data_IF_304273944412
#
_entry.id   IF_304273944412
#
_cell.length_a   1.000
_cell.length_b   1.000
_cell.length_c   1.000
_cell.angle_alpha   90.00
_cell.angle_beta   90.00
_cell.angle_gamma   90.00
#
_symmetry.space_group_name_H-M   'P 1'
#
loop_
_entity.id
_entity.type
_entity.pdbx_description
1 polymer ?
#
# COMPACT_ATOMS: atom_id res chain seq x y z
N UNK A 1 -16.70 -4.96 4.03
CA UNK A 1 -17.14 -4.68 2.67
C UNK A 1 -16.17 -6.05 1.98
N UNK A 2 -17.48 -6.44 0.60
CA UNK A 2 -16.96 -7.95 0.69
C UNK A 2 -15.61 -7.72 -0.60
N UNK A 3 -15.04 -7.74 -0.38
CA UNK A 3 -13.27 -7.51 -1.50
C UNK A 3 -13.36 -8.61 -2.82
N UNK A 4 -14.38 -9.61 -2.89
CA UNK A 4 -14.54 -10.32 -3.56
C UNK A 4 -15.40 -9.58 -4.95
N UNK A 5 -16.30 -8.78 -4.16
CA UNK A 5 -16.95 -7.73 -5.44
C UNK A 5 -15.91 -7.15 -6.21
N UNK A 6 -14.61 -6.50 -5.70
CA UNK A 6 -13.96 -5.20 -6.39
C UNK A 6 -13.07 -6.23 -7.63
N UNK A 7 -12.87 -7.33 -7.33
CA UNK A 7 -12.11 -7.95 -8.98
C UNK A 7 -13.10 -7.85 -10.34
N UNK A 8 -14.47 -7.52 -9.76
CA UNK A 8 -15.45 -6.95 -10.74
C UNK A 8 -15.29 -5.69 -11.30
N UNK A 9 -15.17 -4.97 -10.43
CA UNK A 9 -15.80 -2.93 -10.51
C UNK A 9 -13.97 -2.46 -10.18
N UNK A 10 -12.80 -3.10 -11.02
CA UNK A 10 -11.34 -2.91 -10.46
C UNK A 10 -11.49 -0.91 -10.11
N UNK A 11 -12.02 -0.27 -10.93
CA UNK A 11 -11.80 1.08 -11.14
C UNK A 11 -12.42 1.78 -9.90
N UNK A 12 -13.14 1.43 -9.13
CA UNK A 12 -13.72 1.68 -8.23
C UNK A 12 -12.66 2.39 -7.21
N UNK A 13 -11.63 1.30 -6.45
CA UNK A 13 -10.35 1.35 -6.02
C UNK A 13 -9.16 1.09 -6.20
N UNK A 14 -8.25 2.09 -6.01
CA UNK A 14 -6.79 2.14 -6.39
C UNK A 14 -6.43 1.19 -6.44
N UNK A 15 -6.00 0.66 -5.56
CA UNK A 15 -5.20 -0.69 -4.95
C UNK A 15 -5.80 -2.20 -5.82
N UNK A 16 -7.03 -2.07 -5.80
CA UNK A 16 -7.99 -3.02 -6.95
C UNK A 16 -7.78 -3.00 -8.17
N UNK A 17 -7.51 -1.33 -8.70
CA UNK A 17 -6.83 -1.31 -9.94
C UNK A 17 -5.28 -1.77 -10.10
N UNK A 18 -4.39 -1.44 -9.19
CA UNK A 18 -2.98 -2.06 -9.19
C UNK A 18 -3.60 -3.50 -9.50
N UNK A 19 -3.97 -4.10 -8.87
CA UNK A 19 -4.05 -5.74 -8.54
C UNK A 19 -4.86 -6.57 -9.84
N UNK A 20 -5.28 -5.47 -10.68
CA UNK A 20 -6.65 -5.94 -12.34
C UNK A 20 -4.93 -6.16 -13.26
N UNK A 21 -4.21 -5.45 -12.99
CA UNK A 21 -2.98 -4.97 -13.86
C UNK A 21 -1.95 -6.59 -13.42
N UNK A 22 -2.18 -7.22 -12.63
CA UNK A 22 -1.11 -8.15 -12.29
C UNK A 22 -1.48 -9.14 -13.34
N UNK A 23 -0.51 -9.69 -13.67
CA UNK A 23 -0.90 -11.34 -14.88
C UNK A 23 -2.01 -12.80 -14.14
N UNK A 24 -2.82 -12.96 -14.76
CA UNK A 24 -3.22 -14.50 -14.63
C UNK A 24 -2.12 -15.51 -13.57
N UNK A 25 -2.35 -15.64 -12.86
CA UNK A 25 -1.37 -16.97 -11.31
C UNK A 25 0.52 -15.90 -11.76
N UNK A 26 -0.05 -14.77 -11.66
CA UNK A 26 1.67 -13.69 -11.27
C UNK A 26 1.55 -14.07 -10.27
N UNK A 27 3.05 -13.25 -9.40
CA UNK A 27 3.78 -13.09 -8.25
C UNK A 27 3.71 -11.50 -8.37
N UNK A 28 3.04 -11.73 -6.65
CA UNK A 28 2.54 -10.50 -6.15
C UNK A 28 3.49 -10.30 -4.43
N UNK A 29 4.54 -9.04 -4.33
CA UNK A 29 5.30 -9.19 -3.18
C UNK A 29 4.75 -8.20 -2.47
N UNK A 30 4.29 -8.22 -0.78
CA UNK A 30 3.92 -7.01 -0.36
C UNK A 30 5.13 -6.86 0.93
N UNK A 31 5.82 -5.47 0.45
CA UNK A 31 6.96 -4.95 1.26
C UNK A 31 6.15 -4.35 2.78
N UNK A 32 6.71 -4.54 3.77
CA UNK A 32 6.20 -3.99 5.06
C UNK A 32 4.36 -4.28 5.07
N UNK A 33 4.36 -5.77 5.39
CA UNK A 33 2.92 -6.66 4.96
C UNK A 33 2.17 -6.62 6.51
N UNK A 34 2.82 -6.31 7.99
CA UNK A 34 2.30 -6.04 9.17
C UNK A 34 1.79 -7.29 9.40
N UNK A 35 0.82 -7.27 9.78
CA UNK A 35 -0.30 -8.25 10.16
C UNK A 35 -1.12 -8.52 9.39
N UNK A 36 -0.78 -8.96 7.83
CA UNK A 36 -1.11 -9.46 6.47
C UNK A 36 -2.86 -9.12 6.05
N UNK A 37 -3.39 -8.31 6.66
CA UNK A 37 -4.66 -7.75 6.54
C UNK A 37 -4.60 -7.24 5.03
N UNK A 38 -3.75 -6.61 4.35
CA UNK A 38 -3.81 -5.99 3.05
C UNK A 38 -3.72 -7.35 2.15
N UNK A 39 -2.69 -8.42 2.33
CA UNK A 39 -2.49 -9.47 1.99
C UNK A 39 -3.99 -10.90 1.60
N UNK A 40 -4.59 -10.62 2.94
CA UNK A 40 -5.90 -11.37 2.81
C UNK A 40 -6.93 -10.67 2.09
N UNK A 41 -7.11 -9.23 1.66
CA UNK A 41 -7.52 -8.78 1.18
C UNK A 41 -7.84 -8.92 -0.27
N UNK A 42 -6.34 -8.60 -0.71
CA UNK A 42 -5.92 -9.02 -1.85
C UNK A 42 -6.23 -10.50 -2.60
N UNK A 43 -5.56 -11.62 -1.40
CA UNK A 43 -6.31 -13.18 -1.85
C UNK A 43 -7.63 -12.62 -2.32
N UNK A 44 -8.64 -12.02 -1.29
CA UNK A 44 -10.23 -12.45 -1.62
C UNK A 44 -10.59 -12.02 -3.08
N UNK A 45 -9.37 -10.93 -3.39
CA UNK A 45 -9.58 -10.66 -4.81
C UNK A 45 -9.44 -11.37 -6.18
N UNK A 46 -7.85 -11.50 -5.76
CA UNK A 46 -7.19 -12.10 -6.83
C UNK A 46 -6.58 -13.81 -6.08
N UNK A 47 -7.18 -14.75 -5.79
CA UNK A 47 -6.73 -16.01 -5.59
C UNK A 47 -6.19 -16.95 -6.58
N UNK A 48 -5.97 -16.17 -7.72
CA UNK A 48 -5.06 -16.77 -8.84
C UNK A 48 -3.60 -16.47 -8.09
N UNK A 49 -3.09 -15.56 -7.89
CA UNK A 49 -1.70 -14.96 -7.33
C UNK A 49 -1.18 -15.76 -6.37
N UNK A 50 0.34 -15.58 -6.78
CA UNK A 50 1.15 -16.30 -5.74
C UNK A 50 1.48 -15.06 -4.83
N UNK A 51 1.34 -15.68 -3.45
CA UNK A 51 1.63 -14.46 -2.74
C UNK A 51 3.23 -14.29 -1.82
N UNK A 52 3.85 -13.32 -1.99
CA UNK A 52 5.19 -13.22 -0.95
C UNK A 52 4.54 -11.92 0.11
N UNK A 53 5.61 -11.95 0.80
CA UNK A 53 5.39 -10.64 2.44
C UNK A 53 6.66 -10.77 3.02
N UNK A 54 6.74 -9.41 3.22
CA UNK A 54 8.33 -9.04 3.65
C UNK A 54 7.57 -8.05 4.49
N UNK A 55 7.81 -8.34 6.25
CA UNK A 55 8.11 -7.14 7.64
C UNK A 55 9.43 -7.52 8.48
N UNK A 56 9.62 -6.40 9.14
CA UNK A 56 10.56 -6.79 10.55
C UNK A 56 9.66 -7.80 11.13
N UNK A 57 8.76 -7.72 11.55
CA UNK A 57 7.36 -8.52 12.41
C UNK A 57 6.97 -8.91 11.79
N UNK A 58 5.99 -10.27 12.61
CA UNK A 58 4.96 -10.86 11.92
C UNK A 58 5.04 -12.11 11.98
N UNK A 59 4.05 -13.18 11.50
CA UNK A 59 3.94 -14.89 11.90
C UNK A 59 3.60 -14.78 10.40
N UNK A 60 3.94 -16.60 9.63
CA UNK A 60 3.11 -16.82 8.16
C UNK A 60 1.85 -17.55 8.44
N UNK A 61 1.10 -17.40 9.59
CA UNK A 61 -0.19 -17.75 9.75
C UNK A 61 -1.03 -16.23 9.70
N UNK A 62 -0.48 -15.14 9.70
CA UNK A 62 -1.31 -13.89 9.68
C UNK A 62 -1.58 -13.82 8.24
N UNK A 63 -1.07 -14.40 7.03
CA UNK A 63 -0.76 -14.17 5.68
C UNK A 63 -1.58 -15.29 5.00
N UNK A 64 -2.47 -14.92 3.77
CA UNK A 64 -2.82 -16.17 2.89
C UNK A 64 -2.38 -17.74 2.96
N UNK A 65 -3.04 -18.65 2.83
CA UNK A 65 -2.52 -19.69 3.11
C UNK A 65 -1.66 -20.11 1.60
N UNK A 66 -0.17 -20.54 1.81
CA UNK A 66 0.65 -20.47 0.48
C UNK A 66 1.52 -19.92 0.55
N UNK A 67 0.94 -18.31 1.14
CA UNK A 67 1.86 -17.25 1.00
C UNK A 67 3.56 -17.47 1.51
N UNK A 68 4.39 -16.99 0.99
CA UNK A 68 6.16 -17.31 1.30
C UNK A 68 6.12 -15.84 2.20
N UNK A 69 6.26 -16.14 3.52
CA UNK A 69 6.42 -15.21 4.02
C UNK A 69 8.26 -15.04 4.95
N UNK A 70 9.18 -14.25 4.53
CA UNK A 70 10.22 -13.65 5.09
C UNK A 70 10.45 -12.42 5.68
N UNK A 71 10.90 -12.53 7.33
CA UNK A 71 10.86 -11.58 8.21
C UNK A 71 12.70 -11.33 8.36
N UNK A 72 12.45 -10.12 7.62
CA UNK A 72 13.66 -9.62 7.22
C UNK A 72 13.65 -7.81 7.23
N UNK A 73 14.81 -6.91 7.75
CA UNK A 73 14.80 -5.63 7.85
C UNK A 73 15.08 -5.09 6.58
N UNK A 74 14.69 -4.17 5.93
CA UNK A 74 15.13 -3.53 4.67
C UNK A 74 16.32 -2.19 4.69
N UNK A 75 16.23 -2.17 6.04
CA UNK A 75 17.57 -0.92 6.23
C UNK A 75 19.23 -1.69 6.17
N UNK A 76 18.54 -3.38 6.38
CA UNK A 76 20.17 -3.86 6.91
C UNK A 76 20.23 -5.19 5.33
N UNK A 77 19.33 -5.56 4.59
CA UNK A 77 19.70 -7.14 4.36
C UNK A 77 18.86 -6.70 2.77
N UNK A 78 18.96 -7.43 1.97
CA UNK A 78 18.15 -7.63 0.35
C UNK A 78 17.75 -8.61 0.82
N UNK A 79 16.54 -8.66 -0.07
CA UNK A 79 15.30 -9.36 -0.26
C UNK A 79 15.91 -10.88 -0.86
N UNK A 80 15.37 -11.87 -0.23
CA UNK A 80 15.70 -13.22 -0.32
C UNK A 80 15.62 -13.63 -1.96
N UNK A 81 14.70 -13.60 -2.81
CA UNK A 81 14.25 -13.76 -3.84
C UNK A 81 14.94 -13.96 -5.01
N UNK A 82 14.78 -14.08 -6.10
CA UNK A 82 15.64 -13.47 -7.52
C UNK A 82 15.19 -12.78 -8.35
N UNK A 83 16.25 -12.21 -9.01
CA UNK A 83 16.11 -11.15 -9.76
C UNK A 83 14.99 -11.58 -10.84
N UNK A 84 13.89 -10.05 -11.25
CA UNK A 84 13.14 -10.49 -12.22
C UNK A 84 12.09 -11.80 -11.62
N UNK A 85 11.94 -12.15 -10.78
CA UNK A 85 11.18 -13.75 -10.61
C UNK A 85 9.84 -12.58 -10.42
N UNK A 86 9.30 -11.53 -9.97
CA UNK A 86 8.04 -10.80 -9.18
C UNK A 86 7.06 -9.96 -10.66
N UNK A 87 6.24 -10.58 -10.81
CA UNK A 87 5.07 -9.78 -11.65
C UNK A 87 4.84 -8.14 -10.61
N UNK A 88 4.91 -8.22 -9.42
CA UNK A 88 4.58 -7.02 -9.41
C UNK A 88 4.93 -6.73 -7.59
N UNK A 89 4.79 -5.50 -7.30
CA UNK A 89 5.27 -4.98 -5.48
C UNK A 89 4.38 -4.19 -5.33
N UNK A 90 3.80 -4.36 -4.04
CA UNK A 90 2.95 -3.43 -2.92
C UNK A 90 4.10 -3.06 -2.40
N UNK A 91 4.10 -2.08 -1.57
CA UNK A 91 4.28 -1.19 -0.56
C UNK A 91 3.72 -0.17 0.53
N UNK A 92 3.08 -0.14 1.11
CA UNK A 92 2.17 0.44 1.82
C UNK A 92 2.18 1.13 3.10
N UNK A 93 2.60 2.28 3.45
CA UNK A 93 2.65 2.70 4.35
C UNK A 93 3.63 2.22 5.28
N UNK A 94 4.92 2.16 4.45
CA UNK A 94 6.17 2.14 5.00
C UNK A 94 7.36 2.54 4.88
N UNK A 95 7.09 3.84 3.27
CA UNK A 95 8.41 4.85 3.05
C UNK A 95 8.31 5.88 4.13
N UNK A 96 7.58 5.81 4.88
CA UNK A 96 7.22 7.05 5.64
C UNK A 96 7.92 6.60 7.14
N UNK A 97 8.16 5.78 7.46
CA UNK A 97 9.40 4.90 8.56
C UNK A 97 10.81 4.46 8.25
N UNK A 98 10.91 4.76 6.75
CA UNK A 98 12.22 4.78 6.24
C UNK A 98 12.65 5.50 6.48
N UNK A 99 14.46 5.79 6.59
CA UNK A 99 15.34 6.75 6.65
C UNK A 99 15.88 6.82 5.17
N UNK A 100 15.80 5.71 4.69
CA UNK A 100 16.52 5.78 2.99
C UNK A 100 15.86 5.15 2.70
N UNK A 101 15.31 5.09 1.31
CA UNK A 101 14.31 4.78 0.36
C UNK A 101 15.42 3.89 -0.71
N UNK A 102 16.47 4.30 -1.17
CA UNK A 102 17.53 3.57 -1.85
C UNK A 102 17.63 2.00 -1.88
N UNK A 103 17.72 1.31 -0.89
CA UNK A 103 17.65 -0.14 -0.67
C UNK A 103 16.45 -0.79 -1.20
N UNK A 104 15.34 -0.01 -0.45
CA UNK A 104 13.57 -0.78 -1.19
C UNK A 104 13.70 -0.50 -2.63
N UNK A 105 13.90 0.65 -3.14
CA UNK A 105 13.45 0.46 -5.02
C UNK A 105 14.84 -0.09 -5.54
N UNK A 106 15.93 -0.02 -5.37
CA UNK A 106 16.83 -0.96 -5.60
C UNK A 106 16.69 -2.46 -5.75
N UNK A 107 16.12 -2.74 -4.54
CA UNK A 107 15.74 -4.32 -4.57
C UNK A 107 14.22 -4.33 -5.23
N UNK A 108 12.97 -3.62 -5.23
CA UNK A 108 12.28 -3.28 -5.93
C UNK A 108 12.70 -3.35 -7.37
N UNK A 109 13.39 -2.64 -7.47
CA UNK A 109 13.91 -3.22 -9.48
C UNK A 109 14.15 -4.31 -9.96
N UNK A 110 15.08 -5.33 -8.89
CA UNK A 110 15.96 -6.17 -9.13
C UNK A 110 14.98 -7.29 -8.96
N UNK A 111 13.99 -6.91 -8.12
CA UNK A 111 13.07 -8.50 -8.00
C UNK A 111 11.80 -8.11 -9.14
N UNK A 112 11.56 -7.47 -9.77
CA UNK A 112 10.40 -7.44 -10.76
C UNK A 112 11.31 -7.36 -12.34
N UNK A 113 10.21 -8.68 -12.72
CA UNK A 113 10.45 -8.60 -14.16
C UNK A 113 10.26 -7.65 -15.25
N UNK A 114 10.82 -7.44 -15.93
CA UNK A 114 10.58 -6.29 -17.55
C UNK A 114 9.30 -6.61 -17.45
N UNK A 115 8.51 -5.26 -17.88
CA UNK A 115 7.21 -4.81 -17.52
C UNK A 115 6.15 -4.96 -15.90
N UNK A 116 7.10 -5.35 -15.51
CA UNK A 116 6.53 -5.59 -13.70
C UNK A 116 5.91 -4.42 -12.93
N UNK A 117 5.10 -4.37 -12.41
CA UNK A 117 4.86 -2.77 -11.61
C UNK A 117 5.10 -2.70 -10.04
N UNK A 118 5.50 -1.62 -9.75
CA UNK A 118 5.82 -1.32 -8.09
C UNK A 118 4.85 -0.14 -7.95
N UNK A 119 4.01 -0.54 -6.67
CA UNK A 119 3.35 0.49 -6.49
C UNK A 119 3.69 0.50 -4.71
N UNK A 120 3.45 1.79 -4.61
CA UNK A 120 3.80 2.63 -3.56
C UNK A 120 2.49 3.67 -3.30
N UNK A 121 2.36 3.44 -2.07
CA UNK A 121 1.23 4.34 -1.06
C UNK A 121 1.57 5.13 0.29
N UNK A 122 1.66 6.05 0.52
CA UNK A 122 2.07 6.78 2.12
C UNK A 122 1.26 7.92 2.24
N UNK A 123 0.71 8.13 3.67
CA UNK A 123 -0.29 9.56 3.54
C UNK A 123 0.41 10.45 2.90
N UNK A 124 -0.77 11.48 2.17
CA UNK A 124 -0.26 12.35 1.31
C UNK A 124 -0.56 13.69 2.37
N UNK A 125 1.25 14.44 2.04
CA UNK A 125 1.82 15.65 2.75
C UNK A 125 0.31 16.47 3.29
N UNK A 126 -0.58 16.32 2.96
CA UNK A 126 -1.81 17.43 3.25
C UNK A 126 -2.13 16.70 4.87
N UNK A 127 -1.99 15.91 5.20
CA UNK A 127 -2.08 15.04 6.42
C UNK A 127 -1.39 15.85 7.73
N UNK A 128 -0.46 16.19 7.47
CA UNK A 128 0.07 17.38 8.71
C UNK A 128 -0.83 18.39 9.13
N UNK A 129 -1.32 19.05 8.26
CA UNK A 129 -2.42 19.96 8.72
C UNK A 129 -4.03 19.11 9.07
N UNK A 130 -4.15 18.26 9.13
CA UNK A 130 -5.50 17.42 9.50
C UNK A 130 -5.44 17.21 11.23
N UNK A 131 -6.55 17.93 11.80
CA UNK A 131 -6.78 17.50 13.26
C UNK A 131 -6.90 16.06 13.55
N UNK A 132 -6.13 15.24 14.25
CA UNK A 132 -6.65 14.51 15.20
C UNK A 132 -8.18 14.49 15.26
N UNK A 133 -8.82 12.88 15.71
CA UNK A 133 -9.93 12.98 16.10
C UNK A 133 -9.67 12.45 17.50
N UNK A 134 -10.25 12.87 18.52
CA UNK A 134 -10.05 12.68 20.31
C UNK A 134 -11.02 12.42 20.59
N UNK A 135 -11.37 11.64 21.21
CA UNK A 135 -12.12 10.93 21.95
C UNK A 135 -12.27 9.28 22.57
N UNK A 136 -12.68 8.53 23.29
CA UNK A 136 -12.32 7.38 23.73
C UNK A 136 -13.10 6.66 22.81
N UNK A 137 -14.15 7.22 21.82
CA UNK A 137 -14.42 5.97 19.99
C UNK A 137 -13.27 6.12 19.29
N UNK A 138 -12.56 6.92 19.49
CA UNK A 138 -11.53 6.97 18.45
C UNK A 138 -10.05 7.21 18.50
N UNK A 139 -9.75 6.40 19.72
CA UNK A 139 -8.74 6.13 19.93
C UNK A 139 -7.44 5.24 19.14
N UNK A 140 -7.89 4.60 18.29
CA UNK A 140 -6.96 4.47 17.12
C UNK A 140 -7.40 5.26 15.75
N UNK A 141 -7.39 6.20 15.12
CA UNK A 141 -8.02 6.73 13.97
C UNK A 141 -7.37 8.12 13.95
N UNK A 142 -6.10 7.80 13.61
CA UNK A 142 -5.45 9.20 13.71
C UNK A 142 -5.61 9.58 12.13
N UNK A 143 -5.34 10.67 11.90
CA UNK A 143 -5.67 11.56 10.90
C UNK A 143 -4.51 12.63 10.30
N UNK A 144 -3.88 13.24 11.38
CA UNK A 144 -2.28 13.34 10.88
C UNK A 144 -1.21 12.97 10.88
N UNK A 145 -0.35 13.51 10.30
CA UNK A 145 1.28 12.38 9.62
C UNK A 145 1.88 12.35 11.04
N UNK A 146 1.62 13.25 11.94
CA UNK A 146 2.71 13.08 13.35
C UNK A 146 2.00 12.68 14.69
N UNK A 147 0.50 11.79 14.61
CA UNK A 147 -0.04 10.94 15.43
C UNK A 147 0.36 9.56 15.54
N UNK A 148 1.22 9.31 14.39
CA UNK A 148 2.02 8.05 14.23
C UNK A 148 3.24 8.26 14.79
N UNK A 149 3.78 7.93 16.07
CA UNK A 149 5.36 8.42 16.49
C UNK A 149 6.41 7.86 16.00
N UNK A 150 5.78 6.71 14.79
CA UNK A 150 7.63 6.24 13.90
C UNK A 150 7.84 6.81 12.55
N UNK A 151 6.70 8.02 12.19
CA UNK A 151 7.06 8.24 10.80
C UNK A 151 8.49 9.27 11.05
N UNK A 152 8.85 9.09 10.17
CA UNK A 152 10.69 9.69 10.35
C UNK A 152 10.83 10.63 8.88
N UNK A 153 9.81 10.96 8.28
CA UNK A 153 9.61 11.65 7.09
C UNK A 153 8.33 11.87 6.44
N UNK A 154 8.42 13.21 5.58
CA UNK A 154 7.67 13.35 4.45
C UNK A 154 7.68 12.84 3.26
N UNK A 155 6.86 11.70 2.32
CA UNK A 155 7.73 11.90 1.56
C UNK A 155 6.27 12.16 0.81
N UNK A 156 7.04 13.20 -0.46
CA UNK A 156 6.23 13.92 -1.45
C UNK A 156 6.19 12.70 -2.82
N UNK A 157 5.08 12.37 -3.52
CA UNK A 157 4.82 11.57 -4.57
C UNK A 157 5.92 12.03 -5.88
N UNK A 158 6.24 13.59 -5.80
CA UNK A 158 7.42 14.30 -6.91
C UNK A 158 8.94 13.59 -6.60
N UNK A 159 8.87 13.91 -5.18
CA UNK A 159 10.28 12.83 -4.60
C UNK A 159 10.66 11.01 -5.26
N UNK A 160 9.17 10.50 -4.50
CA UNK A 160 9.63 9.37 -4.71
C UNK A 160 9.81 9.07 -6.07
N UNK A 161 8.70 9.56 -7.27
CA UNK A 161 9.05 9.51 -8.36
C UNK A 161 9.98 9.69 -9.26
N UNK A 162 10.93 10.65 -8.89
CA UNK A 162 12.63 10.88 -8.94
C UNK A 162 13.24 9.88 -8.89
N UNK A 163 13.64 9.20 -7.51
CA UNK A 163 13.98 8.37 -6.77
C UNK A 163 14.06 7.06 -7.97
N UNK A 164 12.85 6.44 -7.94
CA UNK A 164 12.14 5.39 -8.75
C UNK A 164 12.68 5.56 -10.22
N UNK A 165 12.88 6.97 -10.95
CA UNK A 165 13.40 7.40 -12.16
C UNK A 165 14.63 6.84 -12.25
N UNK A 166 15.70 7.35 -10.88
CA UNK A 166 16.73 7.66 -11.12
C UNK A 166 17.22 5.96 -10.83
N UNK A 167 16.82 5.19 -10.55
CA UNK A 167 16.89 3.25 -10.15
C UNK A 167 16.31 2.55 -11.52
N UNK A 168 15.47 3.71 -12.75
CA UNK A 168 15.31 3.16 -14.14
C UNK A 168 13.99 2.91 -14.20
N UNK A 169 13.17 3.08 -13.21
CA UNK A 169 11.70 3.19 -13.78
C UNK A 169 11.02 3.81 -14.50
N UNK A 170 9.69 3.58 -15.06
CA UNK A 170 8.87 4.77 -16.00
C UNK A 170 8.03 4.55 -14.58
N UNK A 171 7.15 5.57 -14.37
CA UNK A 171 6.09 6.06 -13.71
C UNK A 171 4.97 6.03 -14.73
N UNK A 172 4.66 5.25 -14.30
CA UNK A 172 2.93 5.05 -14.98
C UNK A 172 1.62 5.70 -14.64
N UNK A 173 1.68 6.09 -13.21
CA UNK A 173 0.78 7.01 -12.71
C UNK A 173 1.00 7.42 -11.12
N UNK A 174 0.25 8.29 -10.65
CA UNK A 174 0.56 9.09 -9.20
C UNK A 174 -1.05 9.64 -9.07
N UNK A 175 -1.00 9.71 -7.85
CA UNK A 175 -2.30 10.55 -7.87
C UNK A 175 -2.85 10.13 -5.92
N UNK A 176 -4.01 10.39 -6.00
CA UNK A 176 -4.62 9.84 -4.49
C UNK A 176 -5.27 8.84 -4.37
N UNK A 177 -4.69 8.08 -3.60
CA UNK A 177 -5.22 6.74 -3.35
C UNK A 177 -6.68 6.78 -2.62
N UNK A 178 -8.14 6.07 -3.21
CA UNK A 178 -9.15 6.28 -3.04
C UNK A 178 -9.70 5.17 -3.13
N UNK A 179 -11.12 4.81 -2.41
CA UNK A 179 -12.48 4.00 -2.85
C UNK A 179 -13.42 4.65 -2.84
N UNK A 180 -14.03 4.77 -4.08
CA UNK A 180 -14.54 5.94 -4.43
C UNK A 180 -16.03 5.15 -3.94
N UNK A 181 -16.21 3.93 -3.42
CA UNK A 181 -17.43 3.48 -2.80
C UNK A 181 -17.71 4.14 -1.47
N UNK A 182 -16.56 3.81 -0.60
CA UNK A 182 -16.42 4.75 0.94
C UNK A 182 -16.52 6.22 0.72
N UNK A 183 -15.60 6.89 -0.24
CA UNK A 183 -15.70 8.30 -0.87
C UNK A 183 -17.06 9.05 -0.68
N UNK A 184 -18.12 8.04 -1.68
CA UNK A 184 -19.45 8.50 -1.93
C UNK A 184 -20.08 7.96 -1.00
N UNK A 185 -19.75 7.27 0.18
CA UNK A 185 -20.71 7.12 1.39
C UNK A 185 -20.50 8.17 2.77
N UNK A 186 -19.16 8.53 2.18
CA UNK A 186 -19.16 10.00 3.71
C UNK A 186 -20.12 11.17 3.54
N UNK A 187 -20.72 11.66 2.97
CA UNK A 187 -21.58 12.77 3.10
C UNK A 187 -22.73 12.05 4.10
N UNK A 188 -23.36 10.85 3.48
CA UNK A 188 -24.25 9.62 4.33
C UNK A 188 -23.67 9.76 5.94
N UNK A 189 -22.28 9.30 6.15
CA UNK A 189 -21.92 9.44 7.11
C UNK A 189 -21.90 10.40 8.26
N UNK A 190 -21.73 11.63 7.12
CA UNK A 190 -21.11 12.69 8.11
C UNK A 190 -21.33 12.80 9.42
N UNK A 191 -23.38 12.79 9.40
CA UNK A 191 -24.57 13.12 10.46
C UNK A 191 -24.19 12.12 11.85
N UNK A 192 -23.53 10.75 11.08
CA UNK A 192 -23.49 9.61 11.88
C UNK A 192 -22.51 9.85 13.45
N UNK A 193 -22.65 9.45 14.55
CA UNK A 193 -21.71 9.26 15.53
C UNK A 193 -20.35 8.60 14.74
N UNK A 194 -19.28 8.98 15.74
CA UNK A 194 -18.30 8.16 15.39
C UNK A 194 -18.49 6.92 14.94
N UNK A 195 -17.45 6.26 14.08
CA UNK A 195 -17.60 4.70 13.61
C UNK A 195 -16.39 4.64 13.04
N UNK A 196 -15.98 3.33 12.13
CA UNK A 196 -15.27 2.44 12.00
C UNK A 196 -15.40 3.25 9.90
N UNK A 197 -16.83 2.67 10.05
CA UNK A 197 -17.25 3.30 8.82
C UNK A 197 -17.43 4.92 8.57
N UNK A 198 -17.71 5.48 9.85
CA UNK A 198 -17.75 6.84 9.15
C UNK A 198 -15.96 7.31 8.78
N UNK A 199 -14.95 6.68 9.75
CA UNK A 199 -13.47 7.34 10.01
C UNK A 199 -13.18 6.81 8.46
N UNK A 200 -13.19 5.54 8.09
CA UNK A 200 -12.97 5.12 6.56
C UNK A 200 -13.56 5.84 5.48
N UNK A 201 -14.46 6.24 5.27
CA UNK A 201 -15.39 7.05 4.34
C UNK A 201 -14.35 8.17 4.36
N UNK A 202 -14.24 9.18 5.93
CA UNK A 202 -13.73 10.49 5.86
C UNK A 202 -12.29 10.25 4.75
N UNK A 203 -11.55 9.24 5.37
CA UNK A 203 -10.02 9.14 4.63
C UNK A 203 -10.07 9.20 3.04
N UNK A 204 -10.83 8.23 2.74
CA UNK A 204 -11.09 8.11 0.97
C UNK A 204 -11.65 9.30 0.75
N UNK A 205 -12.69 10.09 1.52
CA UNK A 205 -13.09 11.45 1.12
C UNK A 205 -12.11 12.15 1.01
N UNK A 206 -11.48 12.45 1.90
CA UNK A 206 -10.57 13.60 2.30
C UNK A 206 -9.21 13.06 0.93
N UNK A 207 -8.88 11.37 0.56
CA UNK A 207 -8.03 11.47 -0.13
C UNK A 207 -6.69 11.44 0.95
N UNK A 208 -6.42 11.02 1.96
CA UNK A 208 -5.87 10.72 3.37
C UNK A 208 -4.36 10.00 2.64
N UNK A 209 -4.64 9.15 1.58
CA UNK A 209 -3.31 8.32 0.99
C UNK A 209 -2.70 8.78 -0.22
N UNK A 210 -1.64 9.19 -0.66
CA UNK A 210 -1.08 9.65 -2.01
C UNK A 210 -0.34 8.09 -2.90
N UNK A 211 -0.43 8.36 -3.98
CA UNK A 211 0.06 6.29 -4.44
C UNK A 211 0.73 7.21 -5.59
N UNK A 212 1.85 6.09 -6.22
CA UNK A 212 2.75 6.27 -7.36
C UNK A 212 2.52 4.62 -8.02
N UNK A 213 2.70 4.37 -9.09
CA UNK A 213 2.86 2.89 -9.84
C UNK A 213 3.96 3.55 -10.79
N UNK A 214 5.36 2.52 -10.71
CA UNK A 214 6.15 2.72 -11.39
C UNK A 214 6.45 1.23 -12.14
N UNK A 215 6.80 1.17 -13.27
CA UNK A 215 6.77 0.17 -14.06
C UNK A 215 8.65 -0.13 -14.18
N UNK A 216 8.61 -1.12 -14.29
CA UNK A 216 10.05 -1.56 -14.77
C UNK A 216 10.19 -1.76 -16.64
N UNK A 217 11.12 -1.17 -17.69
CA UNK A 217 10.96 -1.40 -18.54
C UNK A 217 10.87 -2.53 -18.98
#
# INVERSE_FOLDING_TARGET
MNWKLLRHIPWVDTRSRFLSRVPSAGSLLDVGSSDGETLNHFHEMRPDLKFYATDIEGSPEDYPKGCQFHQGDLNKENLPWEANSLDAISCMHLVEHLEDLTLLITEAFRLLKPGGCFYLETPHPKTIGLSSVTGPAVGTFTMNFWDDLTHTQIVSMGALAKQCRSAGFDISHSGTSRNWLFAAAYPIFFFAPPSRQKFTSKIHWSGWSAYLVARKP
#
